data_IF_272836439759
#
_entry.id   IF_272836439759
#
_cell.length_a   1.000
_cell.length_b   1.000
_cell.length_c   1.000
_cell.angle_alpha   90.00
_cell.angle_beta   90.00
_cell.angle_gamma   90.00
#
_symmetry.space_group_name_H-M   'P 1'
#
loop_
_entity.id
_entity.type
_entity.pdbx_description
1 polymer ?
#
# COMPACT_ATOMS: atom_id res chain seq x y z
N UNK A 1 32.15 -21.12 5.11
CA UNK A 1 32.45 -19.81 4.78
C UNK A 1 31.40 -19.02 6.23
N UNK A 2 31.95 -18.33 7.09
CA UNK A 2 31.02 -17.89 8.29
C UNK A 2 30.03 -17.32 8.00
N UNK A 3 29.17 -17.53 8.63
CA UNK A 3 27.66 -17.05 8.33
C UNK A 3 27.75 -15.58 8.66
N UNK A 4 27.05 -14.81 7.98
CA UNK A 4 27.07 -13.21 8.11
C UNK A 4 26.11 -13.08 9.22
N UNK A 5 27.22 -12.10 9.72
CA UNK A 5 27.17 -11.96 11.66
C UNK A 5 25.55 -11.71 11.43
N UNK A 6 24.91 -12.32 12.65
CA UNK A 6 23.31 -11.98 13.27
C UNK A 6 23.52 -10.61 13.62
N UNK A 7 22.81 -9.73 12.81
CA UNK A 7 22.47 -8.25 13.23
C UNK A 7 22.04 -8.64 14.62
N UNK A 8 22.02 -8.23 15.77
CA UNK A 8 21.78 -7.99 16.87
C UNK A 8 19.88 -7.12 16.93
N UNK A 9 19.08 -8.40 17.05
CA UNK A 9 17.82 -7.83 16.85
C UNK A 9 17.29 -6.39 17.52
N UNK A 10 17.90 -6.26 18.87
CA UNK A 10 17.93 -4.85 19.28
C UNK A 10 18.31 -4.18 18.79
N UNK A 11 19.98 -4.24 18.01
CA UNK A 11 20.80 -2.75 17.67
C UNK A 11 19.92 -2.51 16.09
N UNK A 12 19.16 -3.71 15.37
CA UNK A 12 18.38 -3.50 14.44
C UNK A 12 16.96 -2.67 14.69
N UNK A 13 16.14 -2.94 15.73
CA UNK A 13 15.49 -1.93 16.74
C UNK A 13 15.48 -0.59 16.46
N UNK A 14 16.66 -0.78 17.32
CA UNK A 14 16.83 0.50 18.05
C UNK A 14 17.73 1.81 16.40
N UNK A 15 18.41 0.92 15.74
CA UNK A 15 18.50 1.78 14.34
C UNK A 15 17.49 2.26 13.57
N UNK A 16 16.46 2.12 13.55
CA UNK A 16 15.21 1.97 12.72
C UNK A 16 14.07 3.19 13.51
N UNK A 17 14.25 3.12 15.03
CA UNK A 17 13.77 4.00 16.06
C UNK A 17 14.26 5.34 15.73
N UNK A 18 13.15 5.84 14.98
CA UNK A 18 12.94 7.62 14.92
C UNK A 18 13.81 7.73 13.69
N UNK A 19 14.18 6.85 12.93
CA UNK A 19 15.00 7.31 11.58
C UNK A 19 13.51 7.25 10.44
N UNK A 20 14.13 9.14 9.82
CA UNK A 20 12.94 9.37 9.26
C UNK A 20 13.62 9.12 7.94
N UNK A 21 12.83 8.04 7.42
CA UNK A 21 12.35 7.27 5.63
C UNK A 21 12.11 8.39 4.75
N UNK A 22 12.65 9.36 3.97
CA UNK A 22 11.70 10.42 3.52
C UNK A 22 11.08 9.92 2.54
N UNK A 23 9.85 10.18 2.12
CA UNK A 23 8.71 10.03 1.24
C UNK A 23 8.59 11.54 0.29
N UNK A 24 8.36 11.08 -1.14
CA UNK A 24 7.97 12.72 -1.37
C UNK A 24 8.90 13.96 -1.29
N UNK A 25 8.79 15.61 -1.37
CA UNK A 25 9.06 16.24 -1.43
C UNK A 25 9.25 16.82 0.35
N UNK A 26 8.53 16.33 1.30
CA UNK A 26 8.64 16.87 2.61
C UNK A 26 7.92 15.77 3.93
N UNK A 27 7.49 14.81 3.52
CA UNK A 27 7.25 13.57 3.73
C UNK A 27 7.90 13.03 4.37
N UNK A 28 7.44 11.92 5.45
CA UNK A 28 8.33 10.88 5.88
C UNK A 28 7.57 9.56 7.01
N UNK A 29 8.23 8.52 7.14
CA UNK A 29 7.90 7.41 7.77
C UNK A 29 8.82 7.41 9.01
N UNK A 30 8.42 6.95 9.76
CA UNK A 30 9.31 6.52 11.28
C UNK A 30 8.50 6.07 11.89
N UNK A 31 9.52 4.62 12.37
CA UNK A 31 8.89 3.66 13.21
C UNK A 31 9.49 4.59 14.80
N UNK A 32 8.30 4.28 15.58
CA UNK A 32 8.25 4.77 16.95
C UNK A 32 8.56 3.71 18.02
N UNK A 33 7.30 2.99 17.67
CA UNK A 33 7.55 1.15 18.37
C UNK A 33 7.31 0.31 18.03
N UNK A 34 7.10 -0.85 18.65
CA UNK A 34 7.17 -2.41 18.03
C UNK A 34 6.93 -3.14 19.09
N UNK A 35 5.94 -3.97 19.05
CA UNK A 35 5.61 -5.33 19.70
C UNK A 35 5.80 -6.68 18.86
N UNK A 36 6.28 -7.61 19.17
CA UNK A 36 6.88 -8.98 18.41
C UNK A 36 8.12 -8.83 17.47
N UNK A 37 7.86 -9.85 16.56
CA UNK A 37 8.84 -10.72 15.71
C UNK A 37 8.48 -11.57 14.71
N UNK A 38 9.10 -12.11 13.85
CA UNK A 38 8.49 -13.79 13.76
C UNK A 38 8.19 -14.53 14.61
N UNK A 39 9.07 -14.58 15.43
CA UNK A 39 8.79 -15.61 16.74
C UNK A 39 7.85 -15.29 17.46
N UNK A 40 7.59 -13.84 17.58
CA UNK A 40 5.98 -13.76 18.72
C UNK A 40 4.78 -14.59 17.70
N UNK A 41 4.71 -14.08 16.51
CA UNK A 41 3.94 -14.55 15.61
C UNK A 41 3.46 -16.28 15.62
N UNK A 42 4.68 -16.89 15.68
CA UNK A 42 4.92 -18.33 15.62
C UNK A 42 4.66 -18.76 17.19
N UNK A 43 5.26 -18.24 17.94
CA UNK A 43 4.79 -18.69 19.54
C UNK A 43 3.72 -18.21 19.84
N UNK A 44 2.42 -17.24 19.01
CA UNK A 44 1.30 -17.06 19.20
C UNK A 44 0.33 -18.28 18.56
N UNK A 45 0.64 -18.84 17.10
CA UNK A 45 0.23 -20.03 16.53
C UNK A 45 0.27 -21.61 17.45
N UNK A 46 1.29 -21.63 18.16
CA UNK A 46 1.65 -22.48 18.64
C UNK A 46 0.50 -22.99 20.32
N UNK A 47 0.42 -21.23 20.85
CA UNK A 47 -0.09 -21.33 21.32
C UNK A 47 -2.19 -22.68 21.47
N UNK A 48 -2.09 -22.83 20.20
CA UNK A 48 -3.52 -23.25 20.22
C UNK A 48 -3.22 -24.95 20.27
N UNK A 49 -1.61 -25.25 20.32
CA UNK A 49 -1.32 -26.66 20.61
C UNK A 49 -0.70 -27.47 22.06
N UNK A 50 -1.68 -27.77 22.68
CA UNK A 50 -1.71 -28.33 24.12
C UNK A 50 -0.21 -28.73 24.36
N UNK A 51 -0.25 -29.24 25.11
CA UNK A 51 1.39 -29.69 25.50
C UNK A 51 2.31 -31.21 25.01
N UNK A 52 1.15 -32.05 24.75
CA UNK A 52 0.99 -33.09 23.98
C UNK A 52 1.31 -33.53 22.73
N UNK A 53 1.23 -31.93 22.04
CA UNK A 53 0.49 -32.62 20.26
C UNK A 53 2.05 -31.42 19.56
N UNK A 54 3.12 -31.23 20.14
CA UNK A 54 4.25 -30.18 19.78
C UNK A 54 5.07 -31.13 18.15
N UNK A 55 4.11 -30.82 17.44
CA UNK A 55 5.31 -31.29 15.64
C UNK A 55 6.21 -30.22 15.80
N UNK A 56 7.98 -30.34 15.97
CA UNK A 56 8.47 -29.28 15.64
C UNK A 56 8.02 -29.12 14.17
N UNK A 57 8.01 -27.94 13.97
CA UNK A 57 7.35 -27.41 12.65
C UNK A 57 8.84 -26.25 12.69
N UNK A 58 9.67 -25.83 11.93
CA UNK A 58 10.72 -25.11 11.33
C UNK A 58 9.15 -23.89 11.28
N UNK A 59 9.83 -22.18 12.11
CA UNK A 59 9.43 -21.67 12.71
C UNK A 59 9.20 -20.85 10.69
N UNK A 60 10.01 -20.76 9.55
CA UNK A 60 9.57 -20.11 8.47
C UNK A 60 8.56 -21.40 7.63
N UNK A 61 8.46 -22.28 8.02
CA UNK A 61 6.91 -23.03 7.57
C UNK A 61 5.66 -22.83 8.32
N UNK A 62 5.91 -23.03 9.42
CA UNK A 62 4.42 -22.49 10.15
C UNK A 62 4.07 -20.94 9.25
N UNK A 63 4.91 -19.90 9.44
CA UNK A 63 4.56 -18.89 9.04
C UNK A 63 3.85 -18.58 7.50
N UNK A 64 4.65 -19.42 6.96
CA UNK A 64 3.96 -20.07 5.44
C UNK A 64 2.91 -20.56 5.52
N UNK A 65 2.61 -21.29 6.23
CA UNK A 65 1.70 -21.93 6.60
C UNK A 65 0.13 -20.84 6.56
N UNK A 66 0.60 -20.13 7.74
CA UNK A 66 -0.16 -19.39 8.12
C UNK A 66 -1.48 -18.29 7.17
N UNK A 67 -0.08 -17.78 6.57
CA UNK A 67 -0.33 -16.56 4.97
C UNK A 67 -0.88 -16.82 4.17
N UNK A 68 -0.65 -18.57 3.85
CA UNK A 68 -1.00 -19.26 2.24
C UNK A 68 -2.61 -19.67 3.01
N UNK A 69 -3.33 -19.81 4.02
CA UNK A 69 -4.34 -20.37 4.35
C UNK A 69 -4.94 -19.22 5.43
N UNK A 70 -4.70 -17.80 5.29
CA UNK A 70 -5.03 -17.17 5.89
C UNK A 70 -5.32 -17.25 7.37
N UNK A 71 -5.07 -17.75 7.99
CA UNK A 71 -5.08 -17.99 9.72
C UNK A 71 -4.26 -16.35 10.02
N UNK A 72 -4.92 -15.36 10.45
CA UNK A 72 -4.84 -13.98 10.67
C UNK A 72 -4.54 -13.58 12.31
N UNK A 73 -4.64 -14.07 13.01
CA UNK A 73 -4.66 -13.52 14.46
C UNK A 73 -3.39 -13.82 14.68
N UNK A 74 -2.34 -15.19 14.85
CA UNK A 74 -1.50 -14.56 15.15
C UNK A 74 0.16 -13.53 14.65
N UNK A 75 -0.60 -13.57 13.60
CA UNK A 75 0.19 -12.04 13.02
C UNK A 75 -0.85 -11.04 14.00
N UNK A 76 -1.52 -10.83 14.12
CA UNK A 76 -2.30 -9.67 15.10
C UNK A 76 -1.72 -9.58 16.51
N UNK A 77 -0.63 -10.24 17.24
CA UNK A 77 -0.04 -10.44 18.21
C UNK A 77 1.53 -9.56 17.94
N UNK A 78 1.29 -9.29 16.88
CA UNK A 78 2.59 -8.27 17.17
C UNK A 78 2.13 -6.91 16.01
N UNK A 79 2.73 -5.98 16.37
CA UNK A 79 1.88 -4.49 16.74
C UNK A 79 3.59 -3.21 16.09
N UNK A 80 2.80 -2.19 15.95
CA UNK A 80 4.27 -1.51 14.82
C UNK A 80 3.49 -0.10 15.44
N UNK A 81 4.26 0.68 15.39
CA UNK A 81 4.10 2.55 15.79
C UNK A 81 4.37 3.22 15.00
N UNK A 82 4.00 3.66 14.09
CA UNK A 82 4.39 5.25 13.55
C UNK A 82 4.60 6.11 13.59
N UNK A 83 5.12 7.42 13.14
CA UNK A 83 4.79 8.63 12.65
C UNK A 83 4.95 9.16 11.40
N UNK A 84 3.78 9.73 11.17
CA UNK A 84 3.51 9.81 9.60
C UNK A 84 3.35 11.34 9.01
N UNK A 85 4.33 11.86 8.54
CA UNK A 85 4.19 13.24 7.41
C UNK A 85 3.73 12.86 6.17
N UNK A 86 2.61 13.49 5.95
CA UNK A 86 1.76 12.79 4.38
C UNK A 86 0.82 14.12 4.01
N UNK A 87 1.00 14.05 2.99
CA UNK A 87 0.11 15.20 2.21
C UNK A 87 -1.42 14.79 2.77
N UNK A 88 -2.92 15.36 3.06
CA UNK A 88 -4.03 15.33 3.13
C UNK A 88 -5.08 14.65 2.57
N UNK A 89 -4.27 14.65 0.95
CA UNK A 89 -4.99 13.77 0.05
C UNK A 89 -4.66 12.40 0.11
N UNK A 90 -3.63 11.83 0.69
CA UNK A 90 -3.00 10.53 0.65
C UNK A 90 -3.46 10.38 1.68
N UNK A 91 -3.81 11.18 3.08
CA UNK A 91 -3.63 10.65 4.09
C UNK A 91 -5.56 10.64 4.28
N UNK A 92 -6.19 10.44 3.40
CA UNK A 92 -7.56 10.58 3.46
C UNK A 92 -7.76 9.04 2.51
N UNK A 93 -6.78 8.71 2.49
CA UNK A 93 -7.13 7.25 1.66
C UNK A 93 -6.31 7.07 2.88
N UNK A 94 -5.25 6.93 3.01
CA UNK A 94 -4.43 6.11 4.60
C UNK A 94 -5.87 5.73 5.25
N UNK A 95 -6.15 6.54 6.21
CA UNK A 95 -7.38 6.49 6.80
C UNK A 95 -8.82 6.08 6.86
N UNK A 96 -8.40 4.91 5.45
CA UNK A 96 -10.43 4.27 5.09
C UNK A 96 -9.57 2.83 6.16
N UNK A 97 -8.44 2.65 6.25
CA UNK A 97 -7.89 1.21 6.60
C UNK A 97 -8.14 1.28 8.17
N UNK A 98 -9.66 1.47 8.46
CA UNK A 98 -9.74 1.37 9.72
C UNK A 98 -9.67 0.46 11.23
N UNK A 99 -8.68 -0.67 10.76
CA UNK A 99 -8.24 -1.10 11.73
C UNK A 99 -7.06 -1.14 11.96
N UNK A 100 -6.71 -0.13 12.36
CA UNK A 100 -5.51 0.91 13.27
C UNK A 100 -6.38 1.79 14.18
N UNK A 101 -4.83 2.65 14.96
CA UNK A 101 -5.24 3.70 15.80
C UNK A 101 -4.80 4.78 15.20
N UNK A 102 -5.05 6.13 15.32
CA UNK A 102 -4.37 7.36 14.95
C UNK A 102 -4.69 8.68 15.78
N UNK A 103 -3.59 9.62 15.68
CA UNK A 103 -3.85 10.21 16.99
C UNK A 103 -3.27 11.52 15.65
N UNK A 104 -4.07 12.24 15.25
CA UNK A 104 -3.61 13.17 14.12
C UNK A 104 -3.10 14.71 14.89
N UNK A 105 -2.40 15.15 14.17
CA UNK A 105 -1.93 16.53 14.52
C UNK A 105 -2.74 17.53 14.38
N UNK A 106 -3.40 17.79 15.35
CA UNK A 106 -4.30 19.19 15.28
C UNK A 106 -3.85 20.48 15.13
N UNK A 107 -4.12 21.02 13.70
CA UNK A 107 -4.37 22.43 12.91
C UNK A 107 -5.65 23.56 14.13
N UNK A 108 -6.20 22.84 14.92
CA UNK A 108 -6.95 23.59 15.53
C UNK A 108 -6.73 24.05 17.08
N UNK A 109 -5.45 23.45 17.80
CA UNK A 109 -4.24 23.81 18.98
C UNK A 109 -3.35 24.28 18.28
N UNK A 110 -2.95 24.04 17.08
CA UNK A 110 -1.86 24.59 16.48
C UNK A 110 -2.00 25.16 15.02
N UNK A 111 -0.81 25.85 14.88
CA UNK A 111 -0.61 25.87 13.29
C UNK A 111 -0.54 25.12 12.28
N UNK A 112 -1.02 25.12 10.91
CA UNK A 112 -0.90 24.33 10.09
C UNK A 112 0.61 24.10 9.99
N UNK A 113 1.30 23.23 9.48
CA UNK A 113 1.95 22.55 8.92
C UNK A 113 2.49 23.35 7.61
N UNK A 114 3.72 24.62 7.70
CA UNK A 114 4.44 25.20 6.63
C UNK A 114 4.63 24.33 5.61
N UNK A 115 4.40 23.23 5.33
CA UNK A 115 4.32 22.84 3.79
C UNK A 115 3.44 22.32 2.97
N UNK A 116 3.49 22.17 1.73
CA UNK A 116 2.51 21.56 0.82
C UNK A 116 3.52 20.66 -0.35
N UNK A 117 3.00 19.61 -0.29
CA UNK A 117 3.10 18.58 -1.55
C UNK A 117 3.18 19.28 -2.69
N UNK A 118 4.41 19.50 -3.63
CA UNK A 118 4.31 19.78 -4.89
C UNK A 118 3.92 19.15 -5.81
N UNK A 119 3.91 19.11 -7.04
CA UNK A 119 4.03 18.23 -8.57
C UNK A 119 4.59 18.92 -9.78
N UNK A 120 6.28 18.46 -9.76
CA UNK A 120 7.14 18.99 -10.67
C UNK A 120 6.60 18.61 -12.12
N UNK A 121 7.24 19.40 -12.89
CA UNK A 121 7.01 19.25 -14.64
C UNK A 121 6.74 18.43 -15.08
N UNK A 122 7.65 17.24 -14.57
CA UNK A 122 7.38 16.38 -15.28
C UNK A 122 6.72 15.06 -15.02
N UNK A 123 5.75 15.31 -13.80
CA UNK A 123 5.43 14.33 -12.95
C UNK A 123 3.81 14.71 -12.60
N UNK A 124 3.35 15.56 -13.89
CA UNK A 124 1.75 15.59 -14.26
C UNK A 124 1.32 14.22 -15.06
N UNK A 125 0.43 13.43 -14.40
CA UNK A 125 0.33 12.26 -14.82
C UNK A 125 -1.16 12.38 -15.82
N UNK A 126 -1.19 11.67 -16.81
CA UNK A 126 -2.47 11.30 -17.53
C UNK A 126 -3.27 10.18 -16.92
N UNK A 127 -4.66 10.69 -17.20
CA UNK A 127 -5.71 9.50 -16.19
C UNK A 127 -5.51 8.49 -17.25
N UNK A 128 -5.52 7.49 -17.08
CA UNK A 128 -5.68 5.99 -17.33
C UNK A 128 -6.34 5.36 -18.20
N UNK A 129 -6.90 5.47 -19.60
CA UNK A 129 -7.51 5.14 -20.51
C UNK A 129 -8.80 4.13 -20.11
N UNK A 130 -8.21 2.32 -19.00
CA UNK A 130 -8.87 1.65 -18.69
C UNK A 130 -9.27 1.66 -17.64
N UNK A 131 -8.78 2.45 -16.45
CA UNK A 131 -9.00 2.44 -15.29
C UNK A 131 -9.30 3.97 -14.31
N UNK A 132 -10.32 4.52 -14.36
CA UNK A 132 -11.04 5.76 -13.93
C UNK A 132 -10.16 5.97 -13.12
N UNK A 133 -9.44 5.10 -12.12
CA UNK A 133 -8.58 5.52 -10.68
C UNK A 133 -7.69 5.92 -10.53
N UNK A 134 -7.02 5.03 -11.54
CA UNK A 134 -5.37 4.79 -12.27
C UNK A 134 -4.94 6.58 -12.96
N UNK A 135 -3.43 6.41 -13.29
CA UNK A 135 -3.04 7.29 -14.07
C UNK A 135 -2.13 6.56 -14.57
N UNK A 136 -1.79 7.08 -15.83
CA UNK A 136 -0.56 6.19 -16.76
C UNK A 136 0.11 7.66 -17.51
N UNK A 137 1.47 6.79 -17.61
CA UNK A 137 2.35 8.01 -18.11
C UNK A 137 2.72 9.45 -18.05
N UNK A 138 3.25 10.45 -18.30
CA UNK A 138 3.40 11.42 -18.04
C UNK A 138 3.37 12.46 -19.07
N UNK A 139 2.34 13.84 -18.67
CA UNK A 139 2.62 15.09 -19.35
C UNK A 139 4.40 15.35 -20.11
N UNK A 140 4.35 15.42 -21.30
CA UNK A 140 5.59 16.50 -21.45
C UNK A 140 6.02 17.41 -20.56
N UNK A 141 7.17 17.94 -19.99
CA UNK A 141 7.49 19.13 -19.27
C UNK A 141 6.92 20.64 -19.48
N UNK A 142 7.41 20.77 -20.67
CA UNK A 142 6.65 21.77 -21.32
C UNK A 142 4.93 22.14 -20.39
N UNK A 143 4.54 21.07 -20.96
CA UNK A 143 2.92 21.07 -20.97
C UNK A 143 2.65 20.85 -19.11
N UNK A 144 3.14 20.44 -18.74
CA UNK A 144 3.49 20.38 -16.91
C UNK A 144 3.74 20.99 -16.10
N UNK A 145 4.43 22.42 -17.21
CA UNK A 145 5.38 23.37 -16.36
C UNK A 145 4.22 24.45 -15.91
N UNK A 146 3.27 25.08 -17.20
CA UNK A 146 1.98 25.87 -16.61
C UNK A 146 0.93 25.27 -15.38
N UNK A 147 1.24 24.08 -15.43
CA UNK A 147 0.17 23.35 -14.15
C UNK A 147 1.14 23.28 -12.74
N UNK A 148 2.22 23.28 -13.00
CA UNK A 148 3.71 23.09 -11.34
C UNK A 148 2.99 24.85 -10.92
N UNK A 149 3.26 25.80 -12.03
CA UNK A 149 2.56 27.38 -11.77
C UNK A 149 1.79 27.29 -11.21
N UNK A 150 0.44 26.80 -11.65
CA UNK A 150 -0.72 27.02 -11.29
C UNK A 150 -1.08 26.65 -9.65
N UNK A 151 -0.33 25.54 -9.91
CA UNK A 151 -0.37 24.97 -8.29
C UNK A 151 0.18 26.05 -7.30
N UNK A 152 1.51 26.55 -7.67
CA UNK A 152 2.34 27.24 -6.88
C UNK A 152 1.83 28.31 -6.43
N UNK A 153 1.21 28.82 -7.15
CA UNK A 153 0.07 30.00 -7.08
C UNK A 153 -1.05 29.84 -6.40
N UNK A 154 -1.90 28.93 -6.43
CA UNK A 154 -2.71 28.69 -5.36
C UNK A 154 -2.07 28.14 -3.78
N UNK A 155 -1.37 27.63 -4.09
CA UNK A 155 -0.82 27.04 -2.93
C UNK A 155 -0.19 28.19 -2.34
N UNK A 156 0.43 29.17 -2.58
CA UNK A 156 1.20 30.56 -1.98
C UNK A 156 -0.07 31.52 -1.83
N UNK A 157 -1.16 31.65 -2.52
CA UNK A 157 -2.64 32.56 -2.37
C UNK A 157 -3.21 31.80 -1.18
N UNK A 158 -3.53 30.36 -1.20
CA UNK A 158 -3.71 29.64 0.38
C UNK A 158 -3.57 30.27 1.61
N UNK A 159 -1.81 29.62 1.14
CA UNK A 159 -1.06 30.04 2.40
C UNK A 159 -1.36 31.24 3.27
N UNK A 160 -1.37 32.46 2.14
CA UNK A 160 -1.08 33.82 2.35
C UNK A 160 -2.83 34.18 2.98
N UNK A 161 -3.85 33.82 2.68
CA UNK A 161 -5.28 34.19 2.93
C UNK A 161 -5.68 33.39 4.29
N UNK A 162 -4.70 32.02 4.85
CA UNK A 162 -4.68 31.58 6.01
C UNK A 162 -3.94 32.31 7.06
N UNK A 163 -2.97 32.63 6.77
CA UNK A 163 -2.03 33.99 7.38
C UNK A 163 -2.49 35.34 7.64
N UNK A 164 -3.43 35.60 7.08
CA UNK A 164 -3.88 36.88 7.41
C UNK A 164 -5.52 36.58 8.11
N UNK A 165 -6.01 35.32 7.91
CA UNK A 165 -7.26 35.03 8.67
C UNK A 165 -6.69 35.26 10.20
N UNK A 166 -5.36 34.48 10.16
CA UNK A 166 -4.95 34.38 11.67
C UNK A 166 -4.48 35.51 12.49
N UNK A 167 -4.10 36.71 11.35
CA UNK A 167 -3.76 37.83 11.98
C UNK A 167 -4.71 38.71 12.62
N UNK A 168 -5.87 38.66 11.71
CA UNK A 168 -7.10 39.17 12.04
C UNK A 168 -8.09 38.56 13.20
N UNK A 169 -7.40 37.44 14.02
CA UNK A 169 -7.87 36.72 15.01
C UNK A 169 -8.63 35.74 14.61
N UNK A 170 -9.34 35.54 13.56
CA UNK A 170 -10.20 34.41 13.10
C UNK A 170 -9.26 33.07 13.97
N UNK A 171 -10.45 32.28 14.54
CA UNK A 171 -10.48 31.30 15.36
C UNK A 171 -9.42 29.96 14.47
N UNK A 172 -8.82 29.24 14.33
CA UNK A 172 -8.09 28.60 13.76
C UNK A 172 -9.07 27.48 13.02
N UNK A 173 -10.12 27.00 13.87
CA UNK A 173 -10.66 25.95 13.10
C UNK A 173 -11.49 26.23 11.85
N UNK A 174 -11.65 28.05 11.86
CA UNK A 174 -12.12 28.66 10.63
C UNK A 174 -11.03 28.89 9.33
N UNK A 175 -10.12 29.36 10.09
CA UNK A 175 -8.63 29.80 9.00
C UNK A 175 -8.25 28.99 8.12
N UNK A 176 -8.17 27.43 8.54
CA UNK A 176 -7.34 26.06 8.13
C UNK A 176 -8.02 26.16 6.66
N UNK A 177 -9.48 25.93 6.65
CA UNK A 177 -10.55 25.45 5.64
C UNK A 177 -10.49 25.70 4.72
N UNK A 178 -9.50 27.00 4.13
CA UNK A 178 -9.14 26.73 2.62
C UNK A 178 -7.83 26.15 2.27
N UNK A 179 -7.42 25.72 2.94
CA UNK A 179 -5.87 24.84 3.11
C UNK A 179 -6.05 23.85 1.96
N UNK A 180 -5.41 23.62 0.91
CA UNK A 180 -5.77 22.50 -0.05
C UNK A 180 -5.49 21.46 0.27
N UNK A 181 -5.46 20.36 -0.19
CA UNK A 181 -5.20 18.92 -0.39
C UNK A 181 -3.62 18.45 0.30
N UNK A 182 -3.03 19.02 -0.66
CA UNK A 182 -1.75 19.02 -0.61
C UNK A 182 -0.54 19.26 0.34
N UNK A 183 -1.64 20.16 1.25
CA UNK A 183 -0.64 20.55 2.57
C UNK A 183 -0.67 19.13 3.52
N UNK A 184 0.39 19.14 4.17
CA UNK A 184 0.99 17.86 4.87
C UNK A 184 0.28 17.90 6.46
N UNK A 185 0.07 17.27 6.83
CA UNK A 185 -0.61 16.55 7.95
C UNK A 185 0.45 15.39 8.43
N UNK A 186 0.54 15.44 10.07
CA UNK A 186 1.30 14.68 10.84
C UNK A 186 0.50 13.85 11.82
N UNK A 187 1.11 12.40 11.99
CA UNK A 187 0.04 11.16 12.41
C UNK A 187 0.68 10.30 13.29
N UNK A 188 0.63 10.30 14.15
CA UNK A 188 0.49 8.50 14.91
C UNK A 188 -0.54 7.83 14.42
N UNK A 189 0.40 6.41 13.63
CA UNK A 189 -0.56 5.68 13.31
C UNK A 189 0.12 3.85 13.98
N UNK A 190 -1.00 3.28 14.75
CA UNK A 190 -0.05 1.93 15.27
C UNK A 190 -1.41 1.19 15.00
N UNK A 191 -0.79 -0.07 13.89
CA UNK A 191 -1.64 -1.01 13.62
C UNK A 191 -0.44 -2.42 13.94
N UNK A 192 -1.69 -3.38 14.21
CA UNK A 192 -1.13 -4.94 14.02
C UNK A 192 -0.37 -5.65 12.88
N UNK A 193 0.22 -6.28 12.88
CA UNK A 193 0.71 -6.60 11.51
C UNK A 193 0.10 -7.31 10.62
N UNK A 194 -0.58 -8.23 10.82
CA UNK A 194 -1.90 -8.02 10.28
C UNK A 194 -2.50 -7.44 9.03
N UNK A 195 -3.12 -6.40 10.12
CA UNK A 195 -3.75 -5.56 9.01
C UNK A 195 -2.87 -4.53 8.01
N UNK A 196 -1.53 -4.16 9.34
CA UNK A 196 -0.27 -3.87 8.19
C UNK A 196 -0.29 -4.41 6.94
N UNK A 197 -0.13 -5.82 6.94
CA UNK A 197 0.32 -6.31 5.24
C UNK A 197 -0.89 -6.32 4.91
N UNK A 198 -2.01 -5.92 5.19
CA UNK A 198 -3.50 -6.11 4.59
C UNK A 198 -3.30 -4.37 3.71
N UNK A 199 -3.52 -3.38 4.62
CA UNK A 199 -2.64 -2.05 3.47
C UNK A 199 -1.62 -1.94 3.00
N UNK A 200 -0.53 -3.03 3.00
CA UNK A 200 0.88 -2.92 2.44
C UNK A 200 0.28 -3.52 0.81
N UNK A 201 -0.63 -4.63 0.74
CA UNK A 201 -1.32 -5.27 -0.41
C UNK A 201 -1.67 -4.54 -0.80
N UNK A 202 -2.36 -3.78 -0.40
CA UNK A 202 -3.36 -2.91 -1.24
C UNK A 202 -2.79 -1.49 -2.13
N UNK A 203 -1.86 -1.17 -0.97
CA UNK A 203 -1.18 0.02 -1.64
C UNK A 203 0.69 -0.12 -1.78
N UNK A 204 0.71 -1.06 -1.61
CA UNK A 204 2.21 -0.85 -2.74
C UNK A 204 1.59 -1.78 -4.54
N UNK A 205 0.17 -1.63 -4.70
CA UNK A 205 -0.61 -2.24 -5.96
C UNK A 205 0.23 -1.30 -7.01
N UNK A 206 0.39 -1.77 -8.04
CA UNK A 206 0.58 -0.68 -9.36
C UNK A 206 -0.29 -0.04 -9.10
N UNK A 207 -1.77 -0.68 -9.12
CA UNK A 207 -3.01 0.98 -9.60
C UNK A 207 -3.15 1.22 -8.20
N UNK A 208 -2.15 1.62 -7.40
CA UNK A 208 -2.33 2.45 -6.15
C UNK A 208 -1.96 3.66 -6.72
N UNK A 209 -2.54 4.91 -6.14
CA UNK A 209 -1.87 6.39 -6.36
C UNK A 209 -0.54 6.29 -5.96
N UNK A 210 0.28 6.97 -7.16
CA UNK A 210 2.23 6.41 -6.83
C UNK A 210 2.14 7.16 -5.24
N UNK A 211 1.70 8.35 -4.90
CA UNK A 211 2.01 8.88 -3.64
C UNK A 211 1.75 8.07 -2.72
N UNK A 212 0.77 7.27 -2.26
CA UNK A 212 0.68 6.52 -0.76
C UNK A 212 1.08 5.35 -1.45
N UNK A 213 1.43 5.17 -2.72
CA UNK A 213 2.19 3.62 -3.19
C UNK A 213 3.74 4.00 -2.28
N UNK A 214 4.44 5.23 -2.41
CA UNK A 214 5.71 5.46 -1.85
C UNK A 214 5.66 5.44 -0.49
N UNK A 215 4.85 5.56 0.09
CA UNK A 215 4.64 5.52 2.09
C UNK A 215 4.64 4.08 2.02
N UNK A 216 3.44 3.30 1.03
CA UNK A 216 3.64 1.92 1.80
C UNK A 216 4.50 1.07 1.28
N UNK A 217 5.25 1.27 -0.06
CA UNK A 217 6.68 0.51 -0.30
C UNK A 217 7.40 1.17 0.14
N UNK A 218 7.82 2.49 1.16
CA UNK A 218 9.05 2.46 1.97
C UNK A 218 8.53 2.15 3.17
N UNK A 219 7.53 1.85 4.10
CA UNK A 219 7.10 0.92 5.44
C UNK A 219 7.45 -0.43 4.94
N UNK A 220 6.81 -0.75 4.10
CA UNK A 220 7.35 -2.50 3.69
C UNK A 220 8.88 -2.70 3.58
N UNK A 221 9.72 -2.27 2.72
CA UNK A 221 10.90 -2.72 2.36
C UNK A 221 11.54 -1.91 3.49
N UNK A 222 11.86 -0.66 3.85
CA UNK A 222 12.85 -0.49 4.96
C UNK A 222 12.40 -0.69 6.39
N UNK A 223 11.22 -0.42 6.69
CA UNK A 223 11.00 -1.05 8.09
C UNK A 223 10.16 -2.89 8.46
N UNK A 224 9.54 -3.10 7.65
CA UNK A 224 8.31 -4.62 7.74
C UNK A 224 9.49 -5.50 7.29
N UNK A 225 10.12 -5.13 6.67
CA UNK A 225 10.64 -6.56 5.68
C UNK A 225 12.46 -7.14 6.70
N UNK A 226 13.20 -5.83 6.95
CA UNK A 226 14.25 -6.05 8.42
C UNK A 226 13.65 -6.65 9.52
N UNK A 227 12.46 -6.14 10.21
CA UNK A 227 12.10 -6.37 11.48
C UNK A 227 11.03 -7.69 11.01
N UNK A 228 10.52 -8.29 10.31
CA UNK A 228 9.62 -9.74 10.59
C UNK A 228 10.03 -10.26 8.90
N UNK A 229 11.42 -10.68 8.43
CA UNK A 229 12.20 -11.27 7.31
C UNK A 229 11.07 -12.83 6.80
N UNK A 230 10.55 -13.36 7.52
CA UNK A 230 10.38 -14.74 7.68
C UNK A 230 8.57 -14.21 7.01
N UNK A 231 7.48 -13.59 7.44
CA UNK A 231 6.72 -12.89 7.22
C UNK A 231 6.91 -12.12 5.90
N UNK A 232 7.71 -11.49 5.81
CA UNK A 232 7.69 -10.75 4.36
C UNK A 232 8.06 -11.65 3.56
N UNK A 233 8.75 -12.56 3.59
CA UNK A 233 8.91 -13.54 2.45
C UNK A 233 7.88 -14.34 2.06
N UNK A 234 6.80 -14.53 3.05
CA UNK A 234 5.57 -15.39 2.99
C UNK A 234 4.90 -14.10 2.41
N UNK A 235 4.77 -13.16 3.08
CA UNK A 235 3.54 -12.01 2.48
C UNK A 235 4.15 -11.90 0.85
N UNK A 236 5.54 -11.71 0.14
CA UNK A 236 5.60 -11.52 -1.39
C UNK A 236 5.07 -12.64 -1.83
N UNK A 237 5.19 -14.09 -1.54
CA UNK A 237 4.96 -15.29 -1.94
C UNK A 237 3.35 -15.16 -2.08
N UNK A 238 2.80 -15.43 -1.37
CA UNK A 238 1.08 -15.41 -1.17
C UNK A 238 -0.04 -14.20 -1.12
N UNK A 239 0.52 -12.70 -1.30
CA UNK A 239 0.10 -11.72 -1.58
C UNK A 239 0.31 -10.70 -2.41
N UNK A 240 1.55 -10.27 -2.27
CA UNK A 240 1.94 -9.49 -3.26
C UNK A 240 2.73 -9.69 -4.77
N UNK A 241 3.19 -11.13 -5.11
CA UNK A 241 3.44 -11.58 -6.51
C UNK A 241 2.21 -12.71 -6.61
N UNK A 242 0.95 -13.06 -5.60
CA UNK A 242 0.47 -14.28 -5.84
C UNK A 242 -0.88 -13.70 -6.68
N UNK A 243 -0.97 -14.56 -8.15
CA UNK A 243 -1.94 -14.31 -9.26
C UNK A 243 -3.09 -15.08 -8.78
N UNK A 244 -4.44 -14.20 -8.22
CA UNK A 244 -5.55 -14.55 -7.25
C UNK A 244 -6.80 -15.18 -8.88
N UNK A 245 -6.61 -16.39 -8.83
CA UNK A 245 -7.51 -17.26 -9.52
C UNK A 245 -8.45 -17.64 -9.28
N UNK A 246 -9.66 -16.73 -9.63
CA UNK A 246 -11.55 -16.99 -9.53
C UNK A 246 -11.71 -18.46 -10.08
N UNK A 247 -13.29 -18.55 -9.69
CA UNK A 247 -13.52 -19.96 -10.02
C UNK A 247 -13.89 -19.88 -11.60
N UNK A 248 -14.22 -18.59 -12.21
CA UNK A 248 -14.16 -18.41 -13.31
C UNK A 248 -12.90 -18.52 -14.61
N UNK A 249 -11.80 -17.77 -14.33
CA UNK A 249 -10.55 -18.22 -14.57
C UNK A 249 -9.60 -19.68 -14.54
N UNK A 250 -10.70 -20.30 -13.37
CA UNK A 250 -10.38 -21.76 -13.49
C UNK A 250 -10.91 -22.21 -14.44
N UNK A 251 -12.02 -22.06 -14.68
CA UNK A 251 -13.26 -22.81 -15.67
C UNK A 251 -12.27 -22.46 -17.10
N UNK A 252 -12.09 -21.08 -17.78
CA UNK A 252 -11.42 -21.07 -18.46
C UNK A 252 -10.30 -21.74 -19.25
N UNK A 253 -9.25 -21.26 -18.02
CA UNK A 253 -8.04 -22.50 -18.00
C UNK A 253 -8.35 -23.97 -18.08
N UNK A 254 -9.37 -24.74 -17.70
CA UNK A 254 -9.78 -25.76 -17.85
C UNK A 254 -10.09 -26.02 -19.03
N UNK A 255 -11.07 -25.33 -19.86
CA UNK A 255 -11.02 -25.48 -21.56
C UNK A 255 -10.19 -25.24 -22.06
N UNK A 256 -9.53 -24.20 -22.22
CA UNK A 256 -8.08 -24.07 -22.66
C UNK A 256 -6.95 -25.37 -23.00
N UNK A 257 -6.97 -25.99 -21.51
CA UNK A 257 -6.36 -27.15 -21.72
C UNK A 257 -7.13 -28.50 -21.96
N UNK A 258 -8.46 -28.14 -21.84
CA UNK A 258 -9.23 -29.76 -23.07
C UNK A 258 -9.19 -29.51 -24.52
N UNK A 259 -9.30 -28.23 -24.67
CA UNK A 259 -9.20 -28.39 -26.11
C UNK A 259 -8.00 -27.53 -26.63
N UNK A 260 -7.13 -27.49 -26.17
CA UNK A 260 -6.04 -27.24 -26.98
C UNK A 260 -5.70 -25.78 -27.83
N UNK A 261 -7.10 -25.09 -27.30
CA UNK A 261 -7.26 -24.07 -28.26
C UNK A 261 -7.16 -22.60 -27.89
N UNK A 262 -6.32 -22.13 -28.16
CA UNK A 262 -5.74 -20.37 -27.57
C UNK A 262 -6.48 -19.50 -27.81
N UNK A 263 -7.45 -18.75 -27.78
CA UNK A 263 -7.94 -17.58 -28.38
C UNK A 263 -6.55 -16.60 -29.32
N UNK A 264 -6.86 -16.31 -30.35
CA UNK A 264 -5.74 -15.56 -31.08
C UNK A 264 -5.30 -14.06 -30.63
N UNK A 265 -6.63 -13.61 -29.74
CA UNK A 265 -6.29 -12.14 -29.47
C UNK A 265 -7.15 -11.94 -28.22
N UNK A 266 -6.87 -11.14 -27.63
CA UNK A 266 -7.76 -10.56 -26.41
C UNK A 266 -9.13 -9.89 -27.14
N UNK A 267 -9.07 -9.43 -28.20
CA UNK A 267 -10.64 -9.04 -28.67
C UNK A 267 -11.15 -10.54 -28.95
N UNK A 268 -10.62 -11.33 -29.79
CA UNK A 268 -11.66 -12.76 -29.78
C UNK A 268 -11.88 -13.37 -28.45
N UNK A 269 -11.12 -13.06 -27.33
CA UNK A 269 -11.25 -13.74 -26.26
C UNK A 269 -12.48 -13.07 -25.64
N UNK A 270 -12.82 -11.58 -25.76
CA UNK A 270 -13.31 -10.74 -25.18
C UNK A 270 -15.27 -11.09 -25.92
N UNK A 271 -15.02 -11.33 -27.19
CA UNK A 271 -16.49 -11.86 -28.20
C UNK A 271 -16.64 -12.30 -28.23
N UNK A 272 -16.07 -13.37 -28.47
CA UNK A 272 -16.75 -14.69 -28.24
C UNK A 272 -17.55 -15.59 -27.42
N UNK A 273 -18.79 -16.40 -28.03
CA UNK A 273 -19.80 -16.92 -27.05
C UNK A 273 -19.02 -18.05 -26.45
N UNK A 274 -19.20 -17.94 -24.58
CA UNK A 274 -18.65 -18.75 -23.77
C UNK A 274 -19.38 -18.75 -22.92
N UNK A 275 -19.76 -20.00 -22.31
CA UNK A 275 -21.09 -20.28 -21.54
C UNK A 275 -20.34 -19.83 -20.06
N UNK A 276 -18.84 -19.87 -19.61
CA UNK A 276 -18.36 -19.55 -18.21
C UNK A 276 -19.08 -17.49 -18.01
N UNK A 277 -18.62 -17.12 -19.31
CA UNK A 277 -19.43 -15.70 -19.14
C UNK A 277 -21.03 -15.17 -19.07
N UNK A 278 -21.74 -16.14 -19.43
CA UNK A 278 -23.18 -16.46 -19.66
C UNK A 278 -23.90 -15.35 -18.63
N UNK A 279 -24.34 -14.30 -19.09
CA UNK A 279 -24.98 -13.15 -18.19
C UNK A 279 -24.09 -12.30 -17.60
N UNK A 280 -22.97 -12.28 -17.96
CA UNK A 280 -22.03 -11.66 -17.55
C UNK A 280 -20.84 -11.23 -19.11
N UNK A 281 -21.76 -11.09 -19.87
CA UNK A 281 -20.66 -11.03 -21.33
C UNK A 281 -20.15 -9.32 -21.63
N UNK A 282 -20.33 -8.74 -20.58
CA UNK A 282 -19.94 -6.94 -20.67
C UNK A 282 -19.59 -6.93 -18.93
N UNK A 283 -18.72 -7.69 -18.58
CA UNK A 283 -18.20 -7.56 -17.56
C UNK A 283 -16.28 -7.61 -17.28
N UNK A 284 -15.96 -6.45 -16.69
CA UNK A 284 -14.23 -6.48 -16.29
C UNK A 284 -13.59 -7.32 -16.05
N UNK A 285 -14.37 -8.60 -15.25
CA UNK A 285 -13.66 -9.62 -14.41
C UNK A 285 -12.97 -10.89 -15.96
N UNK A 286 -13.75 -10.43 -17.02
CA UNK A 286 -13.08 -11.11 -18.84
C UNK A 286 -11.82 -10.75 -18.82
N UNK A 287 -11.90 -8.93 -18.80
CA UNK A 287 -10.73 -8.48 -19.15
C UNK A 287 -9.65 -9.03 -18.18
N UNK A 288 -10.13 -8.92 -17.26
CA UNK A 288 -9.05 -9.20 -16.16
C UNK A 288 -8.74 -10.46 -16.22
N UNK A 289 -9.48 -11.82 -16.31
CA UNK A 289 -9.07 -12.55 -17.23
C UNK A 289 -8.17 -13.20 -17.48
N UNK A 290 -8.47 -12.22 -19.30
CA UNK A 290 -7.33 -12.23 -20.21
C UNK A 290 -5.73 -11.72 -19.65
N UNK A 291 -5.31 -10.25 -18.99
CA UNK A 291 -4.53 -10.69 -18.26
C UNK A 291 -4.12 -11.33 -17.39
N UNK A 292 -4.47 -11.91 -16.59
CA UNK A 292 -3.64 -13.25 -15.69
C UNK A 292 -3.31 -13.92 -16.59
N UNK A 293 -4.70 -14.34 -17.53
CA UNK A 293 -3.73 -15.77 -18.62
C UNK A 293 -2.36 -15.27 -19.18
N UNK A 294 -2.31 -13.84 -20.13
CA UNK A 294 -0.92 -13.46 -20.18
C UNK A 294 -0.35 -13.49 -19.18
N UNK A 295 -0.11 -12.98 -18.41
CA UNK A 295 0.88 -13.24 -17.11
C UNK A 295 1.49 -14.70 -16.85
N UNK A 296 0.33 -15.08 -17.39
CA UNK A 296 1.15 -16.70 -16.81
C UNK A 296 1.63 -17.50 -18.03
N UNK A 297 1.81 -16.43 -19.14
CA UNK A 297 1.92 -17.09 -20.39
C UNK A 297 1.45 -18.00 -21.07
N UNK A 298 -0.13 -18.62 -20.92
CA UNK A 298 -1.00 -19.29 -21.21
C UNK A 298 -1.91 -18.66 -22.93
N UNK A 299 -1.60 -17.26 -23.22
CA UNK A 299 -2.21 -16.38 -24.44
C UNK A 299 -0.89 -15.67 -24.40
N UNK A 300 -1.23 -14.99 -25.70
CA UNK A 300 -0.04 -14.13 -26.42
C UNK A 300 -0.23 -12.71 -25.29
N UNK A 301 0.53 -11.62 -25.44
CA UNK A 301 0.34 -9.81 -24.67
C UNK A 301 -0.81 -9.66 -25.73
#
# INVERSE_FOLDING_TARGET
MPSPASVDRHQLVESLRWKKFPVLDDGHVALVDLMGDDAAVVQAARVSYGDGTRKVSDDRQLIRYLLRHAHTTPLEMAELKFVVRVPMDCWRQWVRHRTANINEYSTRYSLAIDSMQATHNGEWRSQASENRQGSEGCLPPSAGHRFTQSETELQSLSRRVYEERLEAGIAREQARKDLPLSTYTEAYWKIDLHNLLHFLALRMDAHAQLEIRQYATTIGEQIVRPLFPLVWEAFVDYRLEATRLTRLDREVIRRLAATGTVPADRETFLTVQDPTWQGLERCRERDECWNKLAALGLVAE
#
